data_IF_942844614743
#
_entry.id   IF_942844614743
#
_cell.length_a   1.000
_cell.length_b   1.000
_cell.length_c   1.000
_cell.angle_alpha   90.00
_cell.angle_beta   90.00
_cell.angle_gamma   90.00
#
_symmetry.space_group_name_H-M   'P 1'
#
loop_
_entity.id
_entity.type
_entity.pdbx_description
1 polymer ?
#
# COMPACT_ATOMS: atom_id res chain seq x y z
N UNK A 1 -2.67 17.88 -0.52
CA UNK A 1 -2.56 15.94 -0.84
C UNK A 1 -1.20 15.76 0.39
N UNK A 2 -0.94 14.41 0.16
CA UNK A 2 -0.10 14.01 1.07
C UNK A 2 1.69 13.22 0.24
N UNK A 3 2.75 13.51 1.03
CA UNK A 3 4.27 12.83 0.02
C UNK A 3 3.81 11.01 0.77
N UNK A 4 4.31 10.20 -0.12
CA UNK A 4 4.66 8.81 0.29
C UNK A 4 6.07 8.43 -0.70
N UNK A 5 6.33 7.42 -0.02
CA UNK A 5 7.76 7.01 -0.95
C UNK A 5 7.82 5.40 -0.73
N UNK A 6 8.22 4.32 -1.68
CA UNK A 6 8.55 2.94 -1.84
C UNK A 6 9.75 2.64 -2.32
N UNK A 7 10.02 2.22 -1.00
CA UNK A 7 11.61 1.53 -1.07
C UNK A 7 11.60 0.12 -0.87
N UNK A 8 12.18 -0.55 -1.91
CA UNK A 8 11.53 -1.74 -1.62
C UNK A 8 12.82 -2.65 -0.83
N UNK A 9 12.46 -3.31 0.35
CA UNK A 9 12.62 -3.83 1.75
C UNK A 9 12.90 -3.00 2.54
N UNK A 10 12.73 -1.70 2.82
CA UNK A 10 12.60 -0.38 3.66
C UNK A 10 11.42 -1.41 4.80
N UNK A 11 12.05 -1.22 5.89
CA UNK A 11 10.83 -1.66 6.91
C UNK A 11 9.87 -0.25 7.33
N UNK A 12 8.69 -0.11 8.09
CA UNK A 12 8.04 0.92 8.19
C UNK A 12 8.47 1.99 9.04
N UNK A 13 9.52 2.15 9.91
CA UNK A 13 10.37 2.92 10.82
C UNK A 13 11.03 3.73 9.74
N UNK A 14 11.66 3.12 8.55
CA UNK A 14 12.85 3.35 7.72
C UNK A 14 11.81 4.04 6.49
N UNK A 15 10.83 3.69 6.24
CA UNK A 15 9.95 4.81 5.44
C UNK A 15 9.16 6.11 6.26
N UNK A 16 9.23 5.94 7.66
CA UNK A 16 8.12 6.90 8.36
C UNK A 16 9.86 7.76 8.48
N UNK A 17 10.93 7.37 8.53
CA UNK A 17 12.51 8.28 8.13
C UNK A 17 12.40 9.32 7.29
N UNK A 18 12.58 8.58 6.21
CA UNK A 18 12.38 9.01 4.55
C UNK A 18 11.02 9.95 4.65
N UNK A 19 10.14 9.78 5.13
CA UNK A 19 8.99 10.67 5.03
C UNK A 19 9.14 11.87 5.72
N UNK A 20 9.78 11.81 7.09
CA UNK A 20 10.54 13.24 7.43
C UNK A 20 11.15 13.94 6.97
N UNK A 21 12.45 13.32 6.23
CA UNK A 21 13.46 13.89 5.72
C UNK A 21 12.67 14.86 4.49
N UNK A 22 12.17 13.88 3.82
CA UNK A 22 11.41 14.67 2.44
C UNK A 22 10.69 15.69 3.14
N UNK A 23 9.97 15.59 3.43
CA UNK A 23 8.72 16.76 4.24
C UNK A 23 9.78 18.03 4.79
N UNK A 24 10.84 17.91 5.56
CA UNK A 24 11.56 18.75 5.96
C UNK A 24 12.18 19.33 4.93
N UNK A 25 12.56 18.56 3.66
CA UNK A 25 13.21 19.51 2.24
C UNK A 25 12.03 20.48 1.74
N UNK A 26 10.69 20.05 1.88
CA UNK A 26 9.72 20.94 1.40
C UNK A 26 9.78 22.26 2.23
N UNK A 27 9.50 21.82 3.98
CA UNK A 27 9.41 22.84 4.94
C UNK A 27 10.34 24.20 4.80
N UNK A 28 12.18 23.46 4.49
CA UNK A 28 13.17 24.59 4.44
C UNK A 28 13.17 25.67 3.14
N UNK A 29 12.68 24.65 2.16
CA UNK A 29 12.04 25.39 0.58
C UNK A 29 11.39 26.11 0.52
N UNK A 30 9.97 26.24 2.24
CA UNK A 30 9.37 26.80 2.51
C UNK A 30 8.22 26.34 0.63
N UNK A 31 8.08 25.20 0.35
CA UNK A 31 7.07 24.79 -1.34
C UNK A 31 6.58 23.84 -0.61
N UNK A 32 5.01 23.82 -0.41
CA UNK A 32 4.01 22.82 -0.70
C UNK A 32 4.64 21.30 -1.29
N UNK A 33 4.26 20.21 -1.07
CA UNK A 33 4.40 18.85 -2.31
C UNK A 33 3.90 19.24 -3.52
N UNK A 34 2.25 19.76 -2.84
CA UNK A 34 1.49 19.96 -3.88
C UNK A 34 1.89 21.09 -5.05
N UNK A 35 2.34 22.04 -4.69
CA UNK A 35 2.84 23.04 -5.53
C UNK A 35 4.29 22.17 -6.31
N UNK A 36 5.06 21.12 -5.77
CA UNK A 36 6.39 20.78 -6.65
C UNK A 36 5.83 19.75 -7.15
N UNK A 37 4.53 18.99 -6.97
CA UNK A 37 4.01 17.65 -7.97
C UNK A 37 3.48 18.68 -9.36
N UNK A 38 2.70 19.95 -8.96
CA UNK A 38 2.34 20.55 -9.71
C UNK A 38 3.19 21.20 -10.88
N UNK A 39 4.24 21.52 -9.99
CA UNK A 39 5.37 22.12 -10.69
C UNK A 39 5.99 21.20 -12.07
N UNK A 40 5.93 19.82 -11.35
CA UNK A 40 6.80 18.94 -12.01
C UNK A 40 6.13 18.35 -13.83
N UNK A 41 4.59 18.47 -13.54
CA UNK A 41 3.60 17.87 -14.05
C UNK A 41 3.69 19.05 -15.42
N UNK A 42 3.87 20.26 -15.12
CA UNK A 42 4.02 21.37 -15.71
C UNK A 42 5.08 21.09 -16.73
N UNK A 43 6.14 20.90 -16.19
CA UNK A 43 7.81 20.85 -16.59
C UNK A 43 7.47 19.27 -17.56
N UNK A 44 7.10 18.40 -17.24
CA UNK A 44 7.16 17.30 -18.10
C UNK A 44 6.05 16.81 -19.36
N UNK A 45 5.06 18.31 -19.31
CA UNK A 45 4.39 18.66 -20.56
C UNK A 45 4.31 19.23 -21.65
N UNK A 46 6.15 19.15 -21.84
CA UNK A 46 6.51 19.62 -22.49
C UNK A 46 8.01 19.10 -22.84
N UNK A 47 7.77 17.44 -22.22
CA UNK A 47 9.17 16.56 -22.76
C UNK A 47 9.19 16.23 -24.51
N UNK A 48 7.93 15.97 -24.81
CA UNK A 48 7.54 16.33 -26.26
C UNK A 48 7.57 17.56 -27.15
N UNK A 49 7.42 18.55 -26.31
CA UNK A 49 7.54 19.80 -27.59
C UNK A 49 8.46 20.71 -27.14
N UNK A 50 9.36 20.42 -25.89
CA UNK A 50 10.78 20.97 -25.72
C UNK A 50 9.61 22.50 -25.23
N UNK A 51 10.81 23.49 -24.25
CA UNK A 51 9.96 24.37 -23.46
C UNK A 51 9.58 25.55 -24.35
N UNK A 52 8.82 26.47 -23.69
CA UNK A 52 8.57 28.05 -24.08
C UNK A 52 9.75 28.99 -23.96
N UNK A 53 9.48 29.57 -24.41
CA UNK A 53 10.91 30.87 -24.29
C UNK A 53 10.12 31.96 -24.14
N UNK A 54 10.46 33.02 -22.72
CA UNK A 54 11.10 32.02 -22.17
C UNK A 54 10.91 30.90 -21.13
N UNK A 55 12.14 29.81 -20.78
CA UNK A 55 11.69 28.73 -20.13
C UNK A 55 10.82 29.19 -19.11
N UNK A 56 10.09 27.82 -18.29
CA UNK A 56 9.42 28.03 -16.84
C UNK A 56 10.45 27.75 -15.40
N UNK A 57 11.44 28.60 -15.64
CA UNK A 57 12.39 29.24 -14.35
C UNK A 57 12.24 28.58 -13.36
N UNK A 58 11.06 29.28 -12.90
CA UNK A 58 10.55 29.20 -11.79
C UNK A 58 9.91 27.73 -11.59
N UNK A 59 8.77 26.83 -12.55
CA UNK A 59 8.53 25.67 -12.24
C UNK A 59 9.76 24.77 -12.52
N UNK A 60 11.18 24.78 -12.97
CA UNK A 60 12.21 23.69 -12.94
C UNK A 60 12.95 24.13 -11.86
N UNK A 61 13.24 25.44 -10.77
CA UNK A 61 13.39 25.66 -9.67
C UNK A 61 12.86 24.53 -8.75
N UNK A 62 11.12 24.58 -8.52
CA UNK A 62 10.49 23.99 -7.65
C UNK A 62 10.25 22.39 -8.27
N UNK A 63 11.12 22.10 -9.03
CA UNK A 63 11.09 20.49 -9.61
C UNK A 63 12.28 19.98 -8.84
N UNK A 64 13.25 20.67 -8.84
CA UNK A 64 14.89 20.70 -7.81
C UNK A 64 14.64 20.18 -6.42
N UNK A 65 13.56 21.33 -5.62
CA UNK A 65 12.88 20.56 -4.52
C UNK A 65 12.84 19.53 -4.20
N UNK A 66 11.60 18.86 -5.83
CA UNK A 66 11.21 17.51 -5.09
C UNK A 66 12.25 16.36 -5.37
N UNK A 67 13.00 16.83 -6.50
CA UNK A 67 14.42 15.70 -6.87
C UNK A 67 15.15 15.49 -5.54
N UNK A 68 15.76 16.71 -4.77
CA UNK A 68 16.05 17.01 -3.32
C UNK A 68 15.38 16.36 -1.99
N UNK A 69 13.99 16.18 -2.06
CA UNK A 69 13.34 15.70 -0.88
C UNK A 69 12.90 14.10 -1.28
N UNK A 70 13.07 13.66 -2.78
CA UNK A 70 13.32 11.94 -3.31
C UNK A 70 14.51 11.48 -2.77
N UNK A 71 15.19 12.31 -2.75
CA UNK A 71 16.92 11.94 -2.40
C UNK A 71 17.39 11.91 -1.01
N UNK A 72 16.90 12.77 -0.21
CA UNK A 72 16.49 13.04 1.45
C UNK A 72 15.67 12.14 2.04
N UNK A 73 14.94 11.46 1.19
CA UNK A 73 14.26 9.79 1.44
C UNK A 73 14.68 8.94 1.67
N UNK A 74 15.35 8.74 0.16
CA UNK A 74 16.41 7.86 -0.10
C UNK A 74 17.69 7.68 1.19
N UNK A 75 18.27 8.85 1.66
CA UNK A 75 19.35 8.78 2.78
C UNK A 75 19.13 8.40 4.29
N UNK A 76 17.89 9.21 3.95
CA UNK A 76 17.32 8.74 5.84
C UNK A 76 16.68 7.55 5.97
N UNK A 77 16.22 6.92 4.87
CA UNK A 77 15.38 5.37 5.06
C UNK A 77 16.36 4.32 4.80
N UNK A 78 17.49 4.60 4.01
CA UNK A 78 18.59 3.46 3.85
C UNK A 78 19.76 3.41 4.23
N UNK A 79 19.47 4.39 5.58
CA UNK A 79 20.53 4.39 6.87
C UNK A 79 20.92 3.13 7.06
N UNK A 80 22.50 2.84 7.10
CA UNK A 80 22.95 1.26 7.29
C UNK A 80 22.86 0.34 6.23
N UNK A 81 22.26 0.69 5.02
CA UNK A 81 22.19 -0.33 4.24
C UNK A 81 23.01 -0.31 3.36
N UNK A 82 23.82 -1.63 2.64
CA UNK A 82 25.18 -1.86 2.01
C UNK A 82 24.76 -1.00 0.41
N UNK A 83 25.86 -0.56 0.09
CA UNK A 83 25.70 0.50 -0.86
C UNK A 83 25.08 0.39 -2.42
N UNK A 84 25.14 -1.36 -2.32
CA UNK A 84 24.77 -1.83 -3.50
C UNK A 84 23.33 -1.97 -3.56
N UNK A 85 22.69 -2.09 -2.48
CA UNK A 85 20.90 -1.86 -2.05
C UNK A 85 20.33 -0.78 -1.94
N UNK A 86 21.07 0.52 -1.93
CA UNK A 86 20.64 2.03 -1.90
C UNK A 86 20.14 2.36 -3.53
N UNK A 87 18.99 2.10 -3.23
CA UNK A 87 17.81 2.63 -4.89
C UNK A 87 18.26 4.05 -4.94
N UNK A 88 18.06 4.10 -6.44
CA UNK A 88 18.67 5.98 -6.67
C UNK A 88 17.57 6.67 -6.18
N UNK A 89 16.45 6.46 -5.94
CA UNK A 89 15.35 7.41 -5.75
C UNK A 89 14.34 6.72 -4.67
N UNK A 90 13.72 7.18 -3.84
CA UNK A 90 12.81 6.83 -2.69
C UNK A 90 11.71 6.62 -3.51
N UNK A 91 11.15 6.63 -4.92
CA UNK A 91 9.75 6.63 -5.59
C UNK A 91 8.95 7.48 -4.61
N UNK A 92 9.34 8.67 -4.97
CA UNK A 92 8.44 10.26 -3.83
C UNK A 92 7.32 10.47 -4.84
N UNK A 93 6.26 10.27 -3.77
CA UNK A 93 5.06 10.72 -4.79
C UNK A 93 3.79 11.59 -4.06
N UNK A 94 3.30 12.12 -4.98
CA UNK A 94 1.78 13.25 -4.39
C UNK A 94 0.76 12.01 -4.13
N UNK A 95 -0.32 12.14 -3.32
CA UNK A 95 -1.39 11.33 -2.74
C UNK A 95 -2.35 12.24 -2.30
N UNK A 96 -3.76 11.84 -3.39
CA UNK A 96 -4.80 12.68 -3.01
C UNK A 96 -5.59 12.82 -1.15
N UNK A 97 -5.24 11.65 -0.84
CA UNK A 97 -5.57 11.36 0.63
C UNK A 97 -4.16 10.64 1.47
N UNK A 98 -4.12 10.68 2.39
CA UNK A 98 -2.69 9.85 2.92
C UNK A 98 -3.30 8.53 3.16
N UNK A 99 -1.90 7.78 2.85
CA UNK A 99 -1.87 6.74 3.41
C UNK A 99 -1.05 7.10 4.89
N UNK A 100 -0.93 8.19 4.84
CA UNK A 100 -0.17 9.08 6.30
C UNK A 100 -1.32 8.12 7.39
N UNK A 101 -0.83 7.51 7.82
CA UNK A 101 -0.39 7.42 9.53
C UNK A 101 -0.98 8.42 10.20
N UNK A 102 -2.58 8.34 10.37
CA UNK A 102 -2.73 8.31 12.07
C UNK A 102 -2.84 7.16 12.59
N UNK A 103 -1.89 6.53 13.34
CA UNK A 103 -2.15 5.55 14.46
C UNK A 103 -2.99 6.33 15.36
N UNK A 104 -4.11 6.19 15.44
CA UNK A 104 -4.80 6.90 16.35
C UNK A 104 -5.72 5.01 17.00
N UNK A 105 -5.08 3.77 17.12
CA UNK A 105 -4.74 2.85 17.81
C UNK A 105 -3.79 2.00 17.28
N UNK A 106 -3.85 1.01 18.21
CA UNK A 106 -2.54 -0.49 17.81
C UNK A 106 -3.50 -1.11 16.74
N UNK A 107 -4.90 -1.12 16.64
CA UNK A 107 -5.77 -1.79 15.58
C UNK A 107 -5.59 -1.21 14.34
N UNK A 108 -5.31 0.48 14.40
CA UNK A 108 -4.92 0.90 12.89
C UNK A 108 -3.72 0.76 12.56
N UNK A 109 -2.72 0.62 13.19
CA UNK A 109 -1.12 0.04 12.52
C UNK A 109 -1.32 -1.55 12.34
N UNK A 110 -2.36 -2.63 13.09
CA UNK A 110 -2.26 -3.87 12.82
C UNK A 110 -3.17 -3.86 11.02
N UNK A 111 -3.72 -3.28 11.36
CA UNK A 111 -4.68 -3.09 9.53
C UNK A 111 -4.36 -2.42 8.46
N UNK A 112 -3.21 -1.35 8.88
CA UNK A 112 -2.00 -1.13 7.83
C UNK A 112 -1.14 -2.19 7.75
N UNK A 113 -0.52 -2.58 7.94
CA UNK A 113 0.27 -4.19 7.99
C UNK A 113 -0.42 -4.92 7.44
N UNK A 114 -1.50 -5.32 7.62
CA UNK A 114 -2.69 -6.25 6.72
C UNK A 114 -2.93 -6.01 5.31
N UNK A 115 -3.13 -4.30 5.35
CA UNK A 115 -3.29 -4.40 3.94
C UNK A 115 -2.23 -3.92 2.71
N UNK A 116 -0.95 -3.51 3.49
CA UNK A 116 0.19 -3.69 2.89
C UNK A 116 0.92 -4.74 2.40
N UNK A 117 0.35 -5.99 3.22
CA UNK A 117 0.66 -7.53 3.29
C UNK A 117 -0.24 -8.73 2.42
N UNK A 118 -1.63 -8.15 2.21
CA UNK A 118 -2.15 -8.62 1.67
C UNK A 118 -2.34 -9.75 0.19
N UNK A 119 -1.22 -8.94 -0.21
CA UNK A 119 -0.57 -9.78 -1.58
C UNK A 119 -0.25 -11.32 -1.04
N UNK A 120 1.13 -11.06 0.17
CA UNK A 120 1.66 -11.78 0.69
C UNK A 120 0.76 -12.84 1.45
N UNK A 121 0.03 -12.48 1.59
CA UNK A 121 -1.19 -13.64 2.76
C UNK A 121 -1.53 -14.24 2.23
N UNK A 122 -1.91 -13.87 1.19
CA UNK A 122 -2.96 -14.89 -0.26
C UNK A 122 -2.14 -15.52 -0.70
N UNK A 123 -0.70 -15.45 -1.30
CA UNK A 123 0.04 -16.32 -1.99
C UNK A 123 0.35 -16.99 -1.09
N UNK A 124 0.55 -17.00 0.09
CA UNK A 124 1.08 -17.70 1.67
C UNK A 124 0.45 -19.05 1.71
N UNK A 125 -0.97 -18.25 2.30
CA UNK A 125 -2.36 -19.08 1.99
C UNK A 125 -2.48 -20.64 0.83
N UNK A 126 -2.24 -20.04 -0.27
CA UNK A 126 -2.14 -21.02 -1.42
C UNK A 126 -0.90 -21.66 -1.70
N UNK A 127 0.48 -21.51 -0.81
CA UNK A 127 1.21 -21.97 -1.27
C UNK A 127 1.26 -23.27 0.37
N UNK A 128 0.57 -23.06 1.29
CA UNK A 128 0.04 -24.02 2.35
C UNK A 128 -0.88 -24.82 2.05
N UNK A 129 -1.56 -24.88 0.76
CA UNK A 129 -2.18 -25.59 0.11
C UNK A 129 -3.83 -25.54 0.30
N UNK A 130 -4.42 -24.23 0.86
CA UNK A 130 -5.99 -23.48 1.05
C UNK A 130 -6.26 -23.33 -0.13
N UNK A 131 -7.08 -23.47 -0.62
CA UNK A 131 -7.92 -23.07 -1.88
C UNK A 131 -7.62 -23.43 -3.11
N UNK A 132 -7.65 -24.62 -2.58
CA UNK A 132 -7.11 -25.87 -3.97
C UNK A 132 -8.11 -26.90 -4.43
N UNK A 133 -9.26 -26.54 -3.81
CA UNK A 133 -10.61 -27.52 -3.91
C UNK A 133 -11.56 -27.65 -5.20
N UNK A 134 -11.19 -26.34 -5.85
CA UNK A 134 -12.00 -26.47 -7.16
C UNK A 134 -13.51 -25.49 -6.46
N UNK A 135 -13.42 -24.76 -5.33
CA UNK A 135 -14.41 -24.08 -5.24
C UNK A 135 -14.71 -22.59 -5.55
N UNK A 136 -15.76 -21.84 -5.85
CA UNK A 136 -16.04 -20.42 -5.96
C UNK A 136 -14.96 -19.94 -5.32
N UNK A 137 -14.76 -19.79 -4.28
CA UNK A 137 -13.34 -19.08 -3.69
C UNK A 137 -12.01 -19.48 -4.04
N UNK A 138 -11.60 -20.50 -4.70
CA UNK A 138 -10.64 -20.68 -5.20
C UNK A 138 -10.35 -20.41 -7.06
N UNK A 139 -11.56 -19.74 -7.17
CA UNK A 139 -11.59 -19.43 -8.35
C UNK A 139 -11.27 -17.96 -8.56
N UNK A 140 -11.80 -16.98 -7.29
CA UNK A 140 -11.72 -15.57 -7.31
C UNK A 140 -9.84 -15.68 -6.78
N UNK A 141 -9.67 -16.31 -5.71
CA UNK A 141 -8.13 -16.60 -5.63
C UNK A 141 -7.02 -16.45 -6.83
N UNK A 142 -7.69 -17.40 -7.54
CA UNK A 142 -6.65 -18.03 -8.92
C UNK A 142 -6.93 -16.62 -9.43
N UNK A 143 -7.99 -15.60 -9.71
CA UNK A 143 -7.97 -14.53 -10.46
C UNK A 143 -7.03 -13.66 -9.65
N UNK A 144 -7.03 -13.49 -8.34
CA UNK A 144 -6.15 -12.24 -7.82
C UNK A 144 -4.98 -12.50 -7.92
N UNK A 145 -3.98 -13.72 -8.63
CA UNK A 145 -2.73 -14.06 -8.97
C UNK A 145 -1.96 -12.68 -9.07
N UNK A 146 -2.46 -11.27 -9.91
CA UNK A 146 -1.37 -10.35 -9.71
C UNK A 146 -2.77 -9.26 -8.65
N UNK A 147 -3.05 -9.72 -8.26
CA UNK A 147 -4.30 -8.74 -7.62
C UNK A 147 -4.82 -7.43 -8.17
N UNK A 148 -5.44 -7.80 -9.23
CA UNK A 148 -5.77 -7.30 -10.04
C UNK A 148 -7.88 -7.47 -9.70
N UNK A 149 -8.07 -6.25 -9.23
CA UNK A 149 -9.49 -6.33 -8.52
C UNK A 149 -10.49 -5.73 -10.02
N UNK A 150 -9.86 -5.47 -10.92
CA UNK A 150 -11.04 -5.06 -12.61
C UNK A 150 -11.18 -6.36 -13.03
N UNK A 151 -10.79 -7.69 -12.92
CA UNK A 151 -11.30 -8.53 -13.89
C UNK A 151 -12.25 -9.38 -12.52
N UNK A 152 -12.55 -9.05 -11.65
CA UNK A 152 -13.47 -9.78 -10.34
C UNK A 152 -14.90 -9.13 -10.88
N UNK A 153 -16.19 -10.43 -11.67
CA UNK A 153 -17.46 -9.86 -11.33
C UNK A 153 -17.88 -9.17 -9.86
N UNK A 154 -19.42 -8.47 -9.85
CA UNK A 154 -19.69 -8.26 -8.69
C UNK A 154 -19.44 -9.30 -7.39
N UNK A 155 -20.50 -10.79 -8.45
CA UNK A 155 -20.48 -12.19 -7.21
C UNK A 155 -18.87 -12.28 -6.82
N UNK A 156 -18.12 -12.19 -7.92
CA UNK A 156 -17.01 -12.53 -7.34
C UNK A 156 -16.03 -11.80 -6.15
N UNK A 157 -16.49 -10.56 -6.30
CA UNK A 157 -16.11 -9.24 -5.30
C UNK A 157 -16.88 -9.63 -4.15
N UNK A 158 -17.97 -10.29 -4.11
CA UNK A 158 -18.62 -10.37 -3.13
C UNK A 158 -17.87 -11.88 -2.47
N UNK A 159 -18.27 -12.49 -3.25
CA UNK A 159 -16.84 -13.90 -2.52
C UNK A 159 -15.77 -13.61 -1.77
N UNK A 160 -15.04 -11.98 -2.49
CA UNK A 160 -13.60 -12.33 -1.72
C UNK A 160 -13.82 -11.46 -0.65
N UNK A 161 -15.08 -10.35 -0.47
CA UNK A 161 -15.33 -9.60 0.87
C UNK A 161 -15.75 -10.67 1.71
N UNK A 162 -16.37 -11.26 1.67
CA UNK A 162 -17.42 -12.02 2.48
C UNK A 162 -16.24 -13.44 3.02
N UNK A 163 -15.79 -14.10 2.08
CA UNK A 163 -15.18 -15.43 2.36
C UNK A 163 -13.32 -15.53 2.85
N UNK A 164 -13.19 -14.84 1.54
CA UNK A 164 -11.80 -14.59 1.69
C UNK A 164 -11.03 -13.76 2.52
N UNK A 165 -11.66 -12.21 2.17
CA UNK A 165 -10.96 -11.35 3.40
C UNK A 165 -10.71 -11.57 4.33
N UNK A 166 -11.86 -12.41 5.14
CA UNK A 166 -11.81 -12.06 6.98
C UNK A 166 -11.11 -13.71 7.27
N UNK A 167 -10.79 -14.62 6.33
CA UNK A 167 -9.73 -15.42 6.15
C UNK A 167 -8.20 -15.09 6.47
N UNK A 168 -7.95 -14.29 5.08
CA UNK A 168 -6.83 -13.68 5.26
C UNK A 168 -6.19 -12.88 6.66
N UNK A 169 -7.55 -12.05 7.12
CA UNK A 169 -7.19 -11.39 8.25
C UNK A 169 -7.15 -12.09 9.55
N UNK A 170 -7.81 -13.67 9.69
CA UNK A 170 -7.36 -14.44 10.88
C UNK A 170 -5.65 -14.91 10.19
N UNK A 171 -5.85 -15.31 8.91
CA UNK A 171 -4.34 -16.02 9.32
C UNK A 171 -3.15 -14.96 9.38
N UNK A 172 -3.42 -13.32 9.38
CA UNK A 172 -2.37 -12.66 9.39
C UNK A 172 -2.35 -11.85 11.30
N UNK A 173 -4.04 -11.91 11.88
CA UNK A 173 -3.90 -11.51 13.39
C UNK A 173 -4.17 -12.92 14.20
N UNK A 174 -4.39 -13.88 13.60
CA UNK A 174 -4.75 -14.94 14.74
C UNK A 174 -4.66 -16.33 14.33
N UNK A 175 -3.39 -16.19 13.87
CA UNK A 175 -2.59 -17.26 12.85
C UNK A 175 -2.46 -18.56 13.76
N UNK A 176 -2.79 -18.42 15.09
CA UNK A 176 -2.87 -19.66 15.86
C UNK A 176 -4.11 -20.06 16.42
N UNK A 177 -5.41 -19.34 15.74
CA UNK A 177 -6.90 -19.97 15.70
C UNK A 177 -6.78 -20.28 14.25
N UNK A 178 -6.14 -19.77 13.35
CA UNK A 178 -6.79 -20.02 11.46
C UNK A 178 -7.26 -21.64 11.30
N UNK A 179 -6.66 -22.83 11.68
CA UNK A 179 -7.34 -24.15 11.62
C UNK A 179 -8.63 -24.49 11.74
N UNK A 180 -8.89 -23.95 12.88
CA UNK A 180 -10.33 -23.81 13.78
C UNK A 180 -11.41 -23.28 13.14
N UNK A 181 -11.12 -21.94 13.06
CA UNK A 181 -11.58 -20.67 12.08
C UNK A 181 -11.68 -21.05 10.99
N UNK A 182 -10.75 -21.35 9.96
CA UNK A 182 -11.22 -21.94 8.96
C UNK A 182 -12.19 -23.33 8.66
N UNK A 183 -12.10 -24.10 9.61
CA UNK A 183 -13.12 -25.43 9.89
C UNK A 183 -14.43 -24.60 9.78
N UNK A 184 -14.36 -24.13 10.52
CA UNK A 184 -15.78 -23.54 11.40
C UNK A 184 -16.42 -22.76 10.08
N UNK A 185 -15.64 -21.74 9.08
CA UNK A 185 -16.02 -20.75 8.52
C UNK A 185 -16.28 -21.67 7.23
N UNK A 186 -15.86 -22.75 7.02
CA UNK A 186 -15.83 -23.49 6.10
C UNK A 186 -17.47 -24.66 6.04
N UNK A 187 -17.81 -24.44 7.04
CA UNK A 187 -18.59 -25.17 7.49
C UNK A 187 -20.11 -24.70 7.92
N UNK A 188 -20.31 -23.30 7.66
CA UNK A 188 -21.31 -22.02 8.12
C UNK A 188 -21.32 -21.61 6.75
N UNK A 189 -20.35 -21.71 5.74
CA UNK A 189 -20.37 -21.31 4.41
C UNK A 189 -21.26 -22.56 2.99
N UNK A 190 -21.09 -23.77 3.38
CA UNK A 190 -21.86 -25.16 3.09
C UNK A 190 -23.08 -25.24 3.83
N UNK A 191 -23.84 -24.44 4.38
CA UNK A 191 -24.89 -24.59 5.43
C UNK A 191 -25.40 -23.53 4.64
N UNK A 192 -25.41 -22.55 3.80
CA UNK A 192 -25.54 -21.30 3.05
C UNK A 192 -26.23 -20.20 4.23
N UNK A 193 -25.46 -19.86 5.69
CA UNK A 193 -26.11 -19.18 6.38
C UNK A 193 -25.14 -17.61 6.50
N UNK A 194 -25.84 -16.55 6.12
CA UNK A 194 -25.93 -15.51 6.32
C UNK A 194 -24.35 -14.93 7.13
N UNK A 195 -23.45 -13.90 6.75
CA UNK A 195 -22.05 -14.16 7.22
C UNK A 195 -22.62 -13.30 8.93
N UNK A 196 -21.82 -13.88 9.86
CA UNK A 196 -22.26 -13.27 11.31
C UNK A 196 -21.55 -11.75 11.35
N UNK A 197 -21.89 -10.50 11.41
CA UNK A 197 -21.42 -9.11 11.51
C UNK A 197 -20.45 -9.46 12.56
N UNK A 198 -20.75 -9.87 13.55
CA UNK A 198 -19.38 -9.88 13.93
C UNK A 198 -17.87 -10.08 13.66
N UNK A 199 -17.71 -10.96 12.70
CA UNK A 199 -16.66 -10.93 11.84
C UNK A 199 -16.01 -9.64 11.17
N UNK A 200 -16.59 -8.71 11.03
CA UNK A 200 -16.80 -7.26 10.61
C UNK A 200 -16.12 -6.51 12.19
N UNK A 201 -16.91 -7.03 13.10
CA UNK A 201 -16.73 -6.35 14.83
C UNK A 201 -16.05 -6.61 15.70
N UNK A 202 -14.99 -7.37 15.08
CA UNK A 202 -13.99 -8.02 16.53
C UNK A 202 -13.32 -6.52 17.09
N UNK A 203 -12.87 -5.57 16.61
CA UNK A 203 -12.83 -4.65 17.52
C UNK A 203 -13.79 -3.38 17.79
N UNK A 204 -14.93 -3.54 17.79
CA UNK A 204 -15.96 -2.10 18.36
C UNK A 204 -16.20 -2.63 20.02
N UNK A 205 -15.37 -2.12 20.64
CA UNK A 205 -15.22 -2.33 22.30
C UNK A 205 -13.99 -1.73 22.95
#
# INVERSE_FOLDING_TARGET
>A
MTITIHVAGAQPEDIVRGLLAAQSVFDRAGVTPDLAATARFIVEGWDIRGFPNPAPEAELAICNVWDEADQAAVEACCVGWPADRIPDTADLELVREPQRFRLTSEEERSEWQFQTAEAGILEEMCGEGYFNEGRPEDEVVFLLDYWDFERLTEEQRRLYDERIYPLMRIWFFEHERFEEEYTRLRAEWARGLPPDNRQLSLFAA
#
